data_IF_092295466441
#
_entry.id   IF_092295466441
#
_cell.length_a   1.000
_cell.length_b   1.000
_cell.length_c   1.000
_cell.angle_alpha   90.00
_cell.angle_beta   90.00
_cell.angle_gamma   90.00
#
_symmetry.space_group_name_H-M   'P 1'
#
loop_
_entity.id
_entity.type
_entity.pdbx_description
1 polymer ?
#
# COMPACT_ATOMS: atom_id res chain seq x y z
N UNK A 1 19.42 -10.35 17.22
CA UNK A 1 18.79 -10.61 18.11
C UNK A 1 18.04 -9.61 18.36
N UNK A 2 16.51 -10.01 18.35
CA UNK A 2 15.84 -9.02 19.39
C UNK A 2 16.18 -8.43 20.13
N UNK A 3 16.33 -7.49 21.27
CA UNK A 3 16.81 -7.17 22.62
C UNK A 3 15.45 -7.06 23.17
N UNK A 4 15.52 -8.10 24.44
CA UNK A 4 13.87 -8.48 24.70
C UNK A 4 13.80 -6.96 25.83
N UNK A 5 14.80 -5.94 26.33
CA UNK A 5 14.07 -4.83 26.54
C UNK A 5 14.42 -3.51 26.24
N UNK A 6 14.53 -3.89 25.01
CA UNK A 6 14.31 -2.37 23.98
C UNK A 6 13.00 -1.93 24.02
N UNK A 7 12.95 -0.38 23.92
CA UNK A 7 11.71 0.24 23.85
C UNK A 7 10.68 0.28 23.34
N UNK A 8 11.16 -0.17 21.97
CA UNK A 8 9.80 -0.98 21.28
C UNK A 8 9.72 -2.58 21.31
N UNK A 9 10.14 -3.20 22.18
CA UNK A 9 9.72 -4.60 22.55
C UNK A 9 8.71 -4.23 23.91
N UNK A 10 9.30 -3.65 24.43
CA UNK A 10 8.71 -2.94 25.66
C UNK A 10 6.85 -2.37 25.26
N UNK A 11 6.92 -1.60 24.06
CA UNK A 11 6.22 -1.14 23.45
C UNK A 11 5.13 -2.45 23.29
N UNK A 12 5.84 -3.37 22.08
CA UNK A 12 5.11 -4.71 21.54
C UNK A 12 4.34 -5.06 22.71
N UNK A 13 5.00 -5.77 23.87
CA UNK A 13 4.58 -6.36 24.38
C UNK A 13 3.43 -5.65 25.73
N UNK A 14 3.47 -4.49 25.83
CA UNK A 14 1.99 -3.56 26.11
C UNK A 14 1.06 -3.17 25.03
N UNK A 15 1.37 -3.52 23.82
CA UNK A 15 0.20 -3.83 22.63
C UNK A 15 -0.59 -5.24 22.89
N UNK A 16 0.35 -6.24 23.60
CA UNK A 16 -0.26 -7.64 23.77
C UNK A 16 -1.23 -7.91 24.57
N UNK A 17 -0.91 -6.68 25.96
CA UNK A 17 -1.27 -6.24 26.94
C UNK A 17 -2.63 -5.82 27.23
N UNK A 18 -2.74 -5.23 26.22
CA UNK A 18 -4.32 -4.00 26.24
C UNK A 18 -4.93 -5.20 25.13
N UNK A 19 -4.61 -5.85 24.24
CA UNK A 19 -5.31 -6.87 23.54
C UNK A 19 -5.70 -8.46 24.94
N UNK A 20 -5.16 -8.21 25.52
CA UNK A 20 -5.71 -9.17 26.47
C UNK A 20 -6.73 -8.92 27.08
N UNK A 21 -6.54 -7.61 27.68
CA UNK A 21 -7.57 -6.77 28.63
C UNK A 21 -8.81 -6.48 27.59
N UNK A 22 -8.56 -6.52 26.13
CA UNK A 22 -10.06 -6.68 25.35
C UNK A 22 -10.39 -8.20 25.19
N UNK A 23 -10.32 -8.59 26.09
CA UNK A 23 -10.64 -10.27 25.63
C UNK A 23 -9.97 -10.93 24.33
N UNK A 24 -8.85 -10.68 24.26
CA UNK A 24 -7.62 -10.93 23.25
C UNK A 24 -9.13 -11.18 21.79
N UNK A 25 -9.48 -10.45 21.58
CA UNK A 25 -10.54 -9.81 20.21
C UNK A 25 -9.99 -8.38 20.00
N UNK A 26 -9.22 -8.49 18.49
CA UNK A 26 -9.02 -6.55 18.09
C UNK A 26 -8.38 -6.46 16.92
N UNK A 27 -8.09 -5.10 16.31
CA UNK A 27 -7.23 -5.38 15.14
C UNK A 27 -6.23 -3.99 16.20
N UNK A 28 -4.86 -4.11 15.29
CA UNK A 28 -4.17 -2.97 15.86
C UNK A 28 -3.47 -2.44 14.49
N UNK A 29 -3.71 -0.80 14.16
CA UNK A 29 -2.95 -0.09 13.20
C UNK A 29 -1.77 0.88 13.63
N UNK A 30 -0.73 -0.53 12.63
CA UNK A 30 0.75 -0.05 12.94
C UNK A 30 1.24 0.24 11.81
N UNK A 31 2.17 0.98 11.38
CA UNK A 31 2.69 1.38 10.54
C UNK A 31 3.57 0.30 9.60
N UNK A 32 4.18 0.13 9.00
CA UNK A 32 4.76 -0.83 8.23
C UNK A 32 6.37 -0.59 8.79
N UNK A 33 7.09 -1.45 8.68
CA UNK A 33 8.31 -0.96 9.93
C UNK A 33 8.44 -1.07 10.88
N UNK A 34 7.31 -0.55 11.67
CA UNK A 34 7.06 -0.82 13.33
C UNK A 34 7.38 -2.02 13.87
N UNK A 35 7.54 -3.31 13.09
CA UNK A 35 7.23 -4.71 13.77
C UNK A 35 6.06 -5.17 14.21
N UNK A 36 5.05 -4.82 13.39
CA UNK A 36 3.78 -5.45 13.01
C UNK A 36 3.60 -6.93 13.14
N UNK A 37 4.31 -7.82 12.46
CA UNK A 37 4.60 -8.72 12.60
C UNK A 37 5.10 -9.26 14.07
N UNK A 38 6.20 -8.87 14.35
CA UNK A 38 6.32 -9.39 16.08
C UNK A 38 5.86 -9.18 17.12
N UNK A 39 4.41 -8.25 16.71
CA UNK A 39 3.41 -8.81 17.83
C UNK A 39 2.12 -9.86 17.47
N UNK A 40 2.31 -10.10 16.35
CA UNK A 40 1.83 -11.44 15.95
C UNK A 40 2.30 -12.63 16.47
N UNK A 41 3.58 -12.65 16.72
CA UNK A 41 4.77 -13.83 17.57
C UNK A 41 4.59 -13.63 19.10
N UNK A 42 4.23 -12.51 19.36
CA UNK A 42 4.01 -12.53 20.56
C UNK A 42 2.69 -13.07 21.28
N UNK A 43 1.81 -12.56 20.36
CA UNK A 43 0.26 -13.65 20.43
C UNK A 43 0.53 -15.25 20.40
N UNK A 44 1.12 -15.22 19.63
CA UNK A 44 1.13 -16.68 19.22
C UNK A 44 2.15 -17.28 20.48
N UNK A 45 3.25 -16.47 21.06
CA UNK A 45 3.94 -16.95 22.18
C UNK A 45 2.93 -17.25 23.40
N UNK A 46 2.66 -16.12 23.39
CA UNK A 46 1.09 -16.33 24.70
C UNK A 46 0.38 -17.42 24.70
N UNK A 47 -0.40 -17.58 23.24
CA UNK A 47 -1.06 -18.71 22.86
C UNK A 47 -0.82 -20.28 23.26
N UNK A 48 0.95 -20.30 22.79
CA UNK A 48 1.16 -21.79 23.42
C UNK A 48 1.33 -21.43 24.29
N UNK A 49 1.79 -21.00 25.76
CA UNK A 49 2.36 -20.80 27.01
C UNK A 49 0.32 -21.16 27.71
N UNK A 50 -0.48 -20.61 27.25
CA UNK A 50 -1.77 -20.73 27.69
C UNK A 50 -2.31 -22.05 27.37
N UNK A 51 -2.41 -22.24 25.89
CA UNK A 51 -2.77 -23.45 24.99
C UNK A 51 -2.05 -24.20 24.38
N UNK A 52 -1.06 -25.15 25.04
CA UNK A 52 0.00 -26.13 24.27
C UNK A 52 0.10 -26.64 23.38
N UNK A 53 -1.21 -27.35 23.11
CA UNK A 53 -2.00 -28.24 22.13
C UNK A 53 -3.02 -28.36 21.30
N UNK A 54 -2.74 -26.40 21.43
CA UNK A 54 -3.83 -26.05 20.06
C UNK A 54 -3.39 -25.52 18.74
N UNK A 55 -3.99 -25.36 17.72
CA UNK A 55 -3.89 -25.35 16.61
C UNK A 55 -3.87 -23.38 17.10
N UNK A 56 -2.89 -22.53 15.81
CA UNK A 56 -3.18 -21.47 16.04
C UNK A 56 -2.96 -21.25 14.14
N UNK A 57 -3.72 -20.18 14.01
CA UNK A 57 -3.97 -20.43 12.46
C UNK A 57 -4.02 -19.02 12.00
N UNK A 58 -2.74 -18.68 11.07
CA UNK A 58 -2.70 -17.25 10.49
C UNK A 58 -3.04 -16.98 8.85
N UNK A 59 -4.07 -16.39 8.41
CA UNK A 59 -4.71 -15.78 7.44
C UNK A 59 -3.50 -14.57 6.58
N UNK A 60 -3.13 -14.70 6.03
CA UNK A 60 -2.51 -13.97 4.77
C UNK A 60 -2.95 -13.55 3.57
N UNK A 61 -2.57 -12.36 2.62
CA UNK A 61 -3.60 -12.03 1.47
C UNK A 61 -2.54 -12.77 -0.04
N UNK A 62 -1.49 -13.34 0.74
CA UNK A 62 -0.34 -13.49 -0.52
C UNK A 62 0.43 -14.17 -0.01
N UNK A 63 1.03 -15.38 -0.98
CA UNK A 63 2.13 -16.02 -1.12
C UNK A 63 3.61 -15.51 -0.45
N UNK A 64 3.84 -14.30 -0.93
CA UNK A 64 5.28 -13.81 -0.60
C UNK A 64 4.98 -13.30 0.79
N UNK A 65 3.46 -12.80 1.48
CA UNK A 65 3.58 -13.06 2.88
C UNK A 65 3.30 -14.10 3.64
N UNK A 66 3.00 -15.34 3.34
CA UNK A 66 3.29 -16.61 3.74
C UNK A 66 4.61 -17.05 4.01
N UNK A 67 5.47 -16.81 3.18
CA UNK A 67 6.85 -16.84 3.09
C UNK A 67 7.72 -15.96 4.04
N UNK A 68 6.94 -15.07 4.27
CA UNK A 68 7.69 -14.10 5.52
C UNK A 68 7.30 -15.32 7.19
N UNK A 69 6.42 -15.68 7.17
CA UNK A 69 5.81 -16.55 7.92
C UNK A 69 6.57 -17.79 8.56
N UNK A 70 6.81 -18.60 7.01
CA UNK A 70 7.30 -20.22 6.74
C UNK A 70 8.49 -20.33 6.33
N UNK A 71 9.41 -19.36 5.78
CA UNK A 71 10.40 -19.55 5.14
C UNK A 71 11.33 -20.32 6.82
N UNK A 72 12.04 -21.87 6.18
CA UNK A 72 12.91 -22.50 6.97
C UNK A 72 13.96 -21.25 7.83
N UNK A 73 14.79 -20.60 7.08
CA UNK A 73 15.97 -19.88 7.63
C UNK A 73 15.24 -18.24 8.05
N UNK A 74 14.77 -17.57 7.56
CA UNK A 74 13.99 -16.33 7.87
C UNK A 74 12.43 -16.36 8.53
N UNK A 75 11.66 -16.81 8.28
CA UNK A 75 10.54 -16.86 8.83
C UNK A 75 10.21 -16.46 10.21
N UNK A 76 9.11 -16.22 10.41
CA UNK A 76 8.88 -15.86 11.62
C UNK A 76 8.98 -17.07 12.60
N UNK A 77 8.38 -17.87 12.73
CA UNK A 77 7.79 -19.35 13.01
C UNK A 77 8.97 -20.10 13.37
N UNK A 78 10.27 -20.12 12.28
CA UNK A 78 11.45 -20.71 12.55
C UNK A 78 12.03 -19.94 13.43
N UNK A 79 12.46 -18.54 13.24
CA UNK A 79 13.36 -17.71 13.84
C UNK A 79 12.98 -17.86 15.07
N UNK A 80 11.28 -17.85 16.01
CA UNK A 80 10.94 -17.74 17.09
C UNK A 80 10.53 -18.85 18.19
N UNK A 81 11.00 -19.83 17.18
CA UNK A 81 10.52 -21.76 17.97
C UNK A 81 8.86 -21.78 17.77
N UNK A 82 8.05 -21.01 16.95
CA UNK A 82 7.09 -20.84 17.41
C UNK A 82 6.27 -22.20 16.99
N UNK A 83 5.12 -22.90 17.92
CA UNK A 83 4.29 -24.05 17.95
C UNK A 83 2.79 -23.85 17.39
N UNK A 84 2.38 -25.47 16.71
CA UNK A 84 1.38 -25.48 16.10
C UNK A 84 0.95 -24.22 15.33
N UNK A 85 1.44 -23.73 14.33
CA UNK A 85 1.15 -22.58 13.77
C UNK A 85 1.26 -23.24 12.32
N UNK A 86 -0.06 -22.74 11.54
CA UNK A 86 -0.24 -23.02 9.99
C UNK A 86 -0.41 -22.02 9.43
N UNK A 87 -0.28 -21.60 8.79
CA UNK A 87 -0.18 -20.46 7.71
C UNK A 87 -0.77 -20.55 6.64
N UNK A 88 -2.10 -19.98 5.93
CA UNK A 88 -2.59 -19.91 5.32
C UNK A 88 -2.86 -18.98 4.12
N UNK A 89 -2.97 -18.99 2.86
CA UNK A 89 -3.13 -17.81 2.11
C UNK A 89 -4.72 -17.71 1.90
N UNK A 90 -5.58 -16.79 2.18
CA UNK A 90 -7.37 -16.96 2.39
C UNK A 90 -7.84 -17.06 1.17
N UNK A 91 -7.95 -16.93 0.12
CA UNK A 91 -8.32 -17.94 -1.21
C UNK A 91 -8.07 -19.00 -0.66
N UNK A 92 -7.48 -20.25 0.02
CA UNK A 92 -6.96 -21.42 -0.12
C UNK A 92 -8.14 -21.78 2.01
N UNK A 93 -7.43 -20.73 2.38
CA UNK A 93 -8.38 -20.74 4.13
C UNK A 93 -9.88 -20.61 3.90
N UNK A 94 -10.69 -20.06 2.87
CA UNK A 94 -12.06 -20.06 2.83
C UNK A 94 -12.35 -21.26 1.78
N UNK A 95 -12.31 -22.23 1.86
CA UNK A 95 -12.44 -23.81 1.46
C UNK A 95 -12.92 -25.02 2.13
N UNK A 96 -12.59 -24.61 3.67
CA UNK A 96 -12.71 -25.50 4.58
C UNK A 96 -13.08 -24.82 5.97
N UNK A 97 -13.57 -25.52 6.71
CA UNK A 97 -13.94 -25.14 7.97
C UNK A 97 -12.08 -25.64 8.76
N UNK A 98 -12.27 -24.72 9.98
CA UNK A 98 -11.01 -24.53 10.97
C UNK A 98 -11.58 -24.37 12.14
N UNK A 99 -10.59 -25.60 13.23
CA UNK A 99 -10.67 -24.75 14.71
C UNK A 99 -9.05 -24.35 15.15
N UNK A 100 -9.37 -23.54 15.60
CA UNK A 100 -7.74 -22.60 16.80
C UNK A 100 -8.05 -22.32 17.85
N UNK A 101 -7.22 -22.05 18.64
CA UNK A 101 -7.21 -21.37 19.57
C UNK A 101 -7.07 -19.39 19.08
N UNK A 102 -6.00 -19.50 18.46
CA UNK A 102 -5.85 -18.09 17.95
C UNK A 102 -5.98 -18.28 16.17
N UNK A 103 -6.85 -17.02 16.09
CA UNK A 103 -6.85 -16.70 14.13
C UNK A 103 -5.83 -15.21 14.42
N UNK A 104 -4.97 -15.55 13.73
CA UNK A 104 -4.69 -14.27 13.06
C UNK A 104 -4.78 -13.93 11.69
N UNK A 105 -5.36 -12.79 11.60
CA UNK A 105 -5.42 -12.21 10.25
C UNK A 105 -4.39 -11.05 9.50
N UNK A 106 -3.37 -11.19 9.14
CA UNK A 106 -2.69 -10.24 8.94
C UNK A 106 -3.10 -9.64 7.14
N UNK A 107 -2.82 -8.17 7.24
CA UNK A 107 -3.03 -7.40 6.39
C UNK A 107 -4.90 -7.42 6.09
N UNK A 108 -5.40 -7.44 7.22
CA UNK A 108 -7.01 -7.85 7.16
C UNK A 108 -7.86 -6.72 6.51
N UNK A 109 -7.61 -5.70 5.68
CA UNK A 109 -8.07 -4.52 4.83
C UNK A 109 -8.21 -5.21 3.56
N UNK A 110 -7.41 -6.55 3.30
CA UNK A 110 -7.75 -7.10 1.93
C UNK A 110 -9.08 -8.20 2.42
N UNK A 111 -9.23 -8.61 3.52
CA UNK A 111 -10.18 -9.31 3.79
C UNK A 111 -11.41 -8.72 4.34
N UNK A 112 -11.34 -7.56 4.65
CA UNK A 112 -12.49 -6.94 5.40
C UNK A 112 -13.06 -5.70 4.60
N UNK A 113 -14.32 -5.42 4.72
CA UNK A 113 -14.98 -4.39 3.81
C UNK A 113 -16.51 -4.47 3.40
N UNK A 114 -17.19 -3.92 3.08
CA UNK A 114 -18.78 -4.19 2.84
C UNK A 114 -19.08 -5.12 1.44
N UNK A 115 -17.93 -5.14 0.63
CA UNK A 115 -17.74 -6.12 -0.44
C UNK A 115 -17.21 -7.44 -0.37
N UNK A 116 -16.00 -7.65 1.08
CA UNK A 116 -15.30 -8.33 1.05
C UNK A 116 -16.55 -9.59 1.65
N UNK A 117 -16.76 -10.16 0.90
CA UNK A 117 -17.46 -11.76 1.54
C UNK A 117 -16.72 -12.48 2.21
N UNK A 118 -15.27 -12.20 1.85
CA UNK A 118 -13.66 -12.99 2.46
C UNK A 118 -13.81 -13.29 3.56
N UNK A 119 -13.65 -12.39 4.48
CA UNK A 119 -13.78 -11.53 6.18
C UNK A 119 -15.07 -12.33 6.82
N UNK A 120 -16.23 -12.32 6.09
CA UNK A 120 -17.40 -13.40 6.93
C UNK A 120 -17.33 -14.39 6.70
N UNK A 121 -16.60 -15.19 5.35
CA UNK A 121 -16.00 -16.64 5.57
C UNK A 121 -15.02 -17.24 6.40
N UNK A 122 -13.68 -16.12 6.25
CA UNK A 122 -13.05 -16.37 7.34
C UNK A 122 -13.31 -17.10 9.18
N UNK A 123 -14.16 -15.78 9.54
CA UNK A 123 -14.85 -15.99 10.77
C UNK A 123 -15.94 -17.22 10.83
N UNK A 124 -17.13 -17.18 9.69
CA UNK A 124 -17.80 -18.02 10.13
C UNK A 124 -17.15 -19.59 9.93
N UNK A 125 -16.30 -19.57 8.99
CA UNK A 125 -15.76 -21.11 9.01
C UNK A 125 -14.65 -21.51 10.14
N UNK A 126 -14.36 -20.54 11.04
CA UNK A 126 -13.47 -20.56 11.73
C UNK A 126 -13.89 -20.79 13.29
N UNK A 127 -13.85 -21.91 14.05
CA UNK A 127 -14.08 -21.88 15.16
C UNK A 127 -12.78 -20.92 15.99
N UNK A 128 -12.99 -20.69 17.19
CA UNK A 128 -11.52 -19.77 17.62
C UNK A 128 -11.85 -19.10 19.03
N UNK A 129 -11.31 -19.02 19.58
CA UNK A 129 -11.07 -18.19 21.16
C UNK A 129 -10.83 -16.69 21.30
N UNK A 130 -9.63 -16.62 20.52
CA UNK A 130 -8.81 -15.31 20.33
C UNK A 130 -8.84 -15.39 18.43
N UNK A 131 -9.18 -13.52 18.48
CA UNK A 131 -8.79 -12.82 17.48
C UNK A 131 -7.78 -11.69 17.21
N UNK A 132 -6.46 -11.80 16.35
CA UNK A 132 -5.86 -10.78 16.40
C UNK A 132 -6.14 -10.43 14.98
N UNK A 133 -6.37 -9.02 14.21
CA UNK A 133 -6.38 -8.37 13.08
C UNK A 133 -4.89 -7.63 12.88
N UNK A 134 -4.54 -7.75 11.67
CA UNK A 134 -2.90 -6.84 11.73
C UNK A 134 -3.23 -6.00 10.79
N UNK A 135 -2.93 -4.83 10.75
CA UNK A 135 -3.28 -3.72 9.28
C UNK A 135 -2.06 -2.80 9.16
N UNK A 136 -1.71 -2.11 8.34
CA UNK A 136 -0.42 -0.97 8.68
C UNK A 136 -1.42 -0.11 8.53
N UNK A 137 -2.89 0.49 7.83
CA UNK A 137 -3.79 1.21 7.85
C UNK A 137 -5.35 0.54 7.38
N UNK A 138 -6.21 1.02 7.78
CA UNK A 138 -7.74 1.20 7.30
C UNK A 138 -8.13 2.18 7.19
N UNK A 139 -8.92 1.89 5.85
CA UNK A 139 -10.32 3.03 5.66
C UNK A 139 -11.88 2.53 6.31
N UNK A 140 -12.14 4.22 6.71
CA UNK A 140 -13.53 3.93 7.64
C UNK A 140 -14.36 2.88 7.67
N UNK A 141 -14.74 2.38 6.22
CA UNK A 141 -15.73 1.63 5.72
C UNK A 141 -15.04 0.01 6.45
N UNK A 142 -13.95 0.13 6.55
CA UNK A 142 -13.43 -1.45 6.82
C UNK A 142 -13.37 -1.15 8.34
N UNK A 143 -12.85 -0.18 9.20
CA UNK A 143 -12.98 0.35 10.66
C UNK A 143 -14.90 -0.63 10.90
N UNK A 144 -15.78 0.76 10.56
CA UNK A 144 -16.97 0.25 10.44
C UNK A 144 -17.31 -1.09 10.65
N UNK A 145 -16.89 -2.07 9.69
CA UNK A 145 -17.41 -3.55 9.40
C UNK A 145 -16.53 -4.01 10.38
N UNK A 146 -15.18 -3.80 10.75
CA UNK A 146 -14.89 -4.55 11.41
C UNK A 146 -15.65 -4.61 13.49
N UNK A 147 -15.57 -3.54 13.15
CA UNK A 147 -16.64 -2.95 14.93
C UNK A 147 -17.90 -3.47 15.04
N UNK A 148 -18.48 -3.96 13.66
CA UNK A 148 -19.93 -4.54 13.54
C UNK A 148 -19.14 -6.50 14.22
N UNK A 149 -18.65 -6.56 13.79
CA UNK A 149 -17.99 -7.78 14.25
C UNK A 149 -17.17 -7.73 16.15
N UNK A 150 -17.53 -6.45 16.77
CA UNK A 150 -17.10 -6.41 17.81
C UNK A 150 -14.95 -6.65 17.92
N UNK A 151 -14.98 -6.38 16.82
CA UNK A 151 -13.20 -6.64 16.64
C UNK A 151 -12.76 -5.12 16.75
N UNK A 152 -12.79 -4.53 17.93
CA UNK A 152 -12.25 -3.48 18.31
C UNK A 152 -10.86 -2.82 17.75
N UNK A 153 -10.36 -1.11 17.63
CA UNK A 153 -8.99 -0.95 17.96
C UNK A 153 -8.59 -1.07 19.13
N UNK A 154 -7.14 -1.84 18.91
CA UNK A 154 -6.11 -2.29 20.42
C UNK A 154 -5.16 -1.09 20.59
N UNK A 155 -4.68 -0.42 19.23
CA UNK A 155 -3.45 0.33 19.03
C UNK A 155 -3.64 1.01 17.61
N UNK A 156 -2.95 1.97 17.73
CA UNK A 156 -2.65 2.43 16.35
C UNK A 156 -1.41 3.09 16.44
N UNK A 157 -0.30 2.95 15.69
CA UNK A 157 0.87 3.42 15.68
C UNK A 157 1.40 4.42 14.29
N UNK A 158 1.48 5.43 13.93
CA UNK A 158 2.00 6.03 12.73
C UNK A 158 3.14 5.87 12.41
N UNK A 159 3.69 6.54 11.16
CA UNK A 159 4.93 6.20 10.67
C UNK A 159 5.65 7.39 11.53
N UNK A 160 4.75 8.66 12.05
CA UNK A 160 5.46 9.80 12.82
C UNK A 160 6.21 9.55 14.08
N UNK A 161 4.76 8.99 14.94
CA UNK A 161 5.10 8.14 16.18
C UNK A 161 6.72 7.48 15.72
N UNK A 162 7.06 6.43 14.86
CA UNK A 162 8.07 5.48 14.84
C UNK A 162 9.37 6.44 14.34
N UNK A 163 8.88 7.72 13.52
CA UNK A 163 10.55 8.47 13.37
C UNK A 163 11.08 9.14 14.56
N UNK A 164 9.97 9.57 15.44
CA UNK A 164 9.79 10.27 16.71
C UNK A 164 10.63 8.88 17.85
N UNK A 165 9.87 8.35 17.58
CA UNK A 165 10.85 6.96 18.35
C UNK A 165 12.29 6.25 18.13
N UNK A 166 12.76 7.10 16.97
CA UNK A 166 13.80 6.44 16.50
C UNK A 166 13.74 5.06 15.58
N UNK A 167 12.30 4.45 15.41
CA UNK A 167 12.25 3.06 15.03
C UNK A 167 12.09 3.34 13.49
N UNK A 168 11.96 4.07 13.04
CA UNK A 168 12.08 4.36 11.70
C UNK A 168 12.83 6.21 10.71
N UNK A 169 13.44 5.68 10.00
CA UNK A 169 14.50 6.73 9.41
C UNK A 169 13.33 8.13 8.96
N UNK A 170 13.86 9.24 9.10
CA UNK A 170 13.49 10.27 9.15
C UNK A 170 12.95 10.47 7.22
N UNK A 171 11.95 10.76 7.15
CA UNK A 171 11.18 10.77 5.82
C UNK A 171 10.77 12.21 5.38
N UNK A 172 10.36 12.56 3.80
CA UNK A 172 10.11 13.20 3.08
C UNK A 172 8.69 12.54 1.75
N UNK A 173 7.72 13.60 1.82
CA UNK A 173 6.58 12.99 0.60
C UNK A 173 7.39 14.39 -0.19
N UNK A 174 7.49 14.79 -1.76
CA UNK A 174 8.06 15.74 -2.68
C UNK A 174 6.84 15.12 -3.40
N UNK A 175 5.99 16.29 -3.70
CA UNK A 175 5.04 16.06 -4.76
C UNK A 175 5.52 17.16 -5.99
N UNK A 176 6.06 16.51 -7.02
CA UNK A 176 6.26 17.72 -7.93
C UNK A 176 5.39 17.40 -9.42
N UNK A 177 5.08 18.44 -10.13
CA UNK A 177 4.05 18.76 -10.79
C UNK A 177 5.09 18.52 -11.94
N UNK A 178 4.27 17.96 -12.90
CA UNK A 178 4.60 17.73 -14.28
C UNK A 178 3.64 17.85 -15.34
N UNK A 179 3.94 19.04 -16.41
CA UNK A 179 3.51 19.37 -17.04
C UNK A 179 3.08 18.18 -18.52
N UNK A 180 1.68 18.64 -19.00
CA UNK A 180 1.44 17.85 -20.13
C UNK A 180 1.89 18.89 -21.29
N UNK A 181 2.42 18.15 -21.99
CA UNK A 181 2.71 18.91 -23.54
C UNK A 181 1.29 19.42 -24.12
N UNK A 182 1.65 20.54 -25.21
CA UNK A 182 0.49 20.66 -26.13
C UNK A 182 -0.68 20.10 -26.04
N UNK A 183 -0.32 18.70 -26.99
CA UNK A 183 -1.03 17.57 -27.66
C UNK A 183 -1.88 16.97 -26.41
N UNK A 184 -0.89 16.50 -25.37
CA UNK A 184 -1.58 15.72 -24.40
C UNK A 184 -2.28 16.55 -23.54
N UNK A 185 -2.24 17.41 -23.62
CA UNK A 185 -3.00 18.37 -22.69
C UNK A 185 -4.41 18.50 -23.37
N UNK A 186 -4.32 19.14 -24.88
CA UNK A 186 -5.63 18.92 -25.46
C UNK A 186 -6.07 17.56 -25.73
N UNK A 187 -6.00 16.69 -25.66
CA UNK A 187 -6.53 15.02 -25.81
C UNK A 187 -6.68 14.78 -24.08
N UNK A 188 -6.41 15.33 -23.15
CA UNK A 188 -6.92 15.03 -21.79
C UNK A 188 -8.25 16.29 -21.77
N UNK A 189 -8.00 17.37 -22.03
CA UNK A 189 -9.21 18.41 -21.91
C UNK A 189 -10.82 17.47 -22.82
N UNK A 190 -10.00 17.10 -23.85
CA UNK A 190 -11.48 16.57 -24.60
C UNK A 190 -11.90 15.13 -23.81
N UNK A 191 -10.89 14.50 -23.65
CA UNK A 191 -11.46 13.17 -22.74
C UNK A 191 -12.81 14.07 -21.35
N UNK A 192 -11.92 15.02 -20.36
CA UNK A 192 -12.38 15.76 -19.37
C UNK A 192 -13.55 15.85 -19.94
N UNK A 193 -13.57 16.79 -20.97
CA UNK A 193 -15.01 17.73 -21.27
C UNK A 193 -16.38 16.59 -21.46
N UNK A 194 -15.82 15.62 -22.22
CA UNK A 194 -16.88 14.24 -22.86
C UNK A 194 -17.24 13.50 -21.49
N UNK A 195 -16.08 13.29 -20.94
CA UNK A 195 -16.89 12.75 -19.00
C UNK A 195 -17.41 12.97 -18.56
N UNK A 196 -17.82 14.95 -18.22
CA UNK A 196 -18.02 15.86 -17.81
C UNK A 196 -19.45 15.85 -18.35
N UNK A 197 -19.68 16.04 -19.40
CA UNK A 197 -20.62 15.68 -20.52
C UNK A 197 -21.76 14.59 -19.87
N UNK A 198 -21.45 13.54 -19.49
CA UNK A 198 -22.06 12.53 -19.38
C UNK A 198 -22.10 12.47 -17.48
N UNK A 199 -21.50 13.15 -16.80
CA UNK A 199 -21.42 13.56 -15.89
C UNK A 199 -22.32 14.06 -15.01
N UNK A 200 -22.86 14.89 -15.85
CA UNK A 200 -23.86 16.04 -15.35
C UNK A 200 -25.27 15.19 -15.14
N UNK A 201 -26.01 14.40 -15.93
CA UNK A 201 -26.49 13.52 -15.92
C UNK A 201 -26.62 13.40 -14.98
N UNK A 202 -26.19 12.61 -13.58
CA UNK A 202 -25.29 12.38 -12.26
C UNK A 202 -25.53 13.21 -11.14
N UNK A 203 -25.82 14.59 -12.00
CA UNK A 203 -25.78 15.79 -11.07
C UNK A 203 -24.18 15.97 -10.06
N UNK A 204 -23.05 15.49 -10.79
CA UNK A 204 -21.61 15.19 -10.71
C UNK A 204 -21.48 14.22 -9.42
N UNK A 205 -22.76 13.59 -9.11
CA UNK A 205 -22.18 12.52 -7.57
C UNK A 205 -22.05 11.43 -7.98
N UNK A 206 -20.76 10.95 -7.39
CA UNK A 206 -20.27 10.04 -7.68
C UNK A 206 -20.54 8.43 -7.32
N UNK A 207 -21.54 8.96 -6.56
CA UNK A 207 -22.34 7.41 -5.80
C UNK A 207 -23.03 7.19 -6.81
N UNK A 208 -24.38 8.00 -7.36
CA UNK A 208 -25.58 7.98 -8.30
C UNK A 208 -24.64 7.43 -9.47
N UNK A 209 -23.78 8.07 -10.06
CA UNK A 209 -23.43 7.35 -10.99
C UNK A 209 -22.81 6.05 -11.11
N UNK A 210 -22.14 5.48 -9.75
CA UNK A 210 -21.80 4.24 -9.65
C UNK A 210 -22.67 3.22 -8.99
N UNK A 211 -23.95 4.08 -8.18
CA UNK A 211 -24.99 2.90 -8.51
C UNK A 211 -25.84 2.57 -9.48
N UNK A 212 -25.67 3.53 -10.82
CA UNK A 212 -26.25 3.41 -12.02
C UNK A 212 -25.41 2.05 -12.90
N UNK A 213 -24.39 2.52 -12.67
CA UNK A 213 -23.38 1.08 -13.08
C UNK A 213 -23.24 -0.23 -12.58
N UNK A 214 -23.55 -0.29 -11.46
CA UNK A 214 -24.06 -1.63 -10.80
C UNK A 214 -25.26 -1.85 -10.36
N UNK A 215 -26.60 -1.84 -10.45
CA UNK A 215 -27.93 -1.17 -9.91
C UNK A 215 -29.02 -1.22 -11.63
N UNK A 216 -29.38 -2.01 -12.34
CA UNK A 216 -29.80 -1.78 -13.53
C UNK A 216 -31.41 -0.72 -13.27
N UNK A 217 -31.91 -1.34 -11.66
CA UNK A 217 -33.43 -1.01 -11.70
C UNK A 217 -33.36 0.63 -11.01
N UNK A 218 -31.90 1.04 -10.74
CA UNK A 218 -31.83 2.25 -9.95
C UNK A 218 -31.62 3.28 -11.81
N UNK A 219 -31.64 2.57 -12.49
CA UNK A 219 -31.52 3.59 -14.01
C UNK A 219 -32.88 4.15 -14.48
N UNK A 220 -34.11 2.96 -14.13
CA UNK A 220 -35.06 3.44 -14.48
C UNK A 220 -35.54 4.70 -13.59
N UNK A 221 -35.38 4.25 -12.46
CA UNK A 221 -35.86 5.27 -11.14
C UNK A 221 -35.31 6.96 -11.60
N UNK A 222 -33.78 6.62 -12.13
CA UNK A 222 -33.59 8.11 -12.22
C UNK A 222 -33.83 8.32 -13.60
N UNK A 223 -34.50 7.50 -14.49
CA UNK A 223 -34.84 7.67 -15.75
C UNK A 223 -36.55 9.16 -15.71
N UNK A 224 -37.25 7.77 -14.73
CA UNK A 224 -38.72 9.19 -14.45
C UNK A 224 -37.69 10.11 -13.81
N UNK A 225 -37.35 10.29 -12.27
CA UNK A 225 -36.71 11.67 -12.10
C UNK A 225 -36.16 12.84 -12.89
N UNK A 226 -35.80 12.20 -14.03
CA UNK A 226 -35.15 13.53 -14.68
C UNK A 226 -36.22 13.37 -15.77
N UNK A 227 -37.26 12.66 -16.30
CA UNK A 227 -38.07 12.67 -17.46
C UNK A 227 -37.64 12.41 -18.45
N UNK A 228 -36.86 11.42 -18.81
CA UNK A 228 -35.60 10.84 -19.79
C UNK A 228 -35.89 9.26 -20.10
N UNK A 229 -35.81 8.91 -21.31
CA UNK A 229 -36.30 7.18 -21.36
C UNK A 229 -34.88 7.10 -20.96
N UNK A 230 -35.26 5.74 -20.41
CA UNK A 230 -33.99 4.74 -19.74
C UNK A 230 -33.08 4.39 -21.04
N UNK A 231 -33.37 4.27 -22.49
CA UNK A 231 -32.26 4.55 -23.05
C UNK A 231 -31.60 5.48 -23.23
N UNK A 232 -31.90 6.75 -22.86
CA UNK A 232 -30.61 7.83 -22.60
C UNK A 232 -30.03 7.64 -21.17
N UNK A 233 -30.46 7.51 -20.35
CA UNK A 233 -29.56 7.09 -19.08
C UNK A 233 -28.48 5.90 -19.39
N UNK A 234 -28.92 4.85 -20.04
CA UNK A 234 -28.01 3.56 -20.31
C UNK A 234 -26.92 4.24 -21.34
N UNK A 235 -27.11 4.88 -22.57
CA UNK A 235 -26.17 5.74 -23.20
C UNK A 235 -25.24 6.27 -22.39
N UNK A 236 -26.18 7.30 -21.27
CA UNK A 236 -25.10 8.62 -20.78
C UNK A 236 -24.10 7.43 -19.35
N UNK A 237 -24.92 6.41 -18.81
CA UNK A 237 -23.76 5.33 -18.12
C UNK A 237 -22.81 4.79 -18.48
N UNK A 238 -22.84 4.69 -19.87
CA UNK A 238 -22.01 3.44 -20.75
C UNK A 238 -20.54 4.74 -20.98
N UNK A 239 -20.81 5.68 -21.54
CA UNK A 239 -20.32 7.00 -21.96
C UNK A 239 -19.41 7.24 -20.33
N UNK A 240 -20.38 7.85 -19.59
CA UNK A 240 -19.56 8.29 -18.59
C UNK A 240 -18.36 7.09 -18.37
N UNK A 241 -19.00 5.74 -17.78
CA UNK A 241 -18.35 4.66 -17.70
C UNK A 241 -16.62 4.75 -18.20
N UNK A 242 -16.67 4.59 -19.70
CA UNK A 242 -15.87 4.67 -20.73
C UNK A 242 -14.95 5.55 -20.84
N UNK A 243 -15.60 6.96 -20.77
CA UNK A 243 -14.56 8.33 -20.48
C UNK A 243 -14.06 8.61 -19.18
N UNK A 244 -14.26 7.50 -18.02
CA UNK A 244 -13.69 7.73 -16.89
C UNK A 244 -12.25 6.86 -16.81
N UNK A 245 -13.25 5.23 -17.34
CA UNK A 245 -11.87 4.57 -17.92
C UNK A 245 -10.57 5.46 -19.07
N UNK A 246 -10.74 5.87 -20.28
CA UNK A 246 -10.01 5.71 -20.85
C UNK A 246 -9.13 7.48 -20.10
N UNK A 247 -9.89 8.20 -19.64
CA UNK A 247 -9.20 9.40 -18.86
C UNK A 247 -7.93 8.80 -17.97
N UNK A 248 -8.22 8.17 -17.00
CA UNK A 248 -7.76 7.07 -16.22
C UNK A 248 -6.51 6.46 -16.85
N UNK A 249 -6.79 5.57 -17.71
CA UNK A 249 -5.51 4.89 -18.94
C UNK A 249 -4.53 5.92 -19.37
N UNK A 250 -5.34 7.17 -19.99
CA UNK A 250 -4.11 8.24 -20.41
C UNK A 250 -3.57 8.36 -19.11
N UNK A 251 -3.51 8.73 -17.81
CA UNK A 251 -2.80 9.30 -16.86
C UNK A 251 -1.88 8.40 -16.55
N UNK A 252 -1.94 7.48 -16.90
CA UNK A 252 -1.42 6.11 -15.88
C UNK A 252 0.36 5.57 -17.60
N UNK A 253 -0.61 6.80 -18.48
CA UNK A 253 0.74 6.42 -19.71
C UNK A 253 1.16 7.62 -19.71
N UNK A 254 0.99 8.93 -19.37
CA UNK A 254 1.71 10.02 -19.44
C UNK A 254 2.96 9.87 -19.38
N UNK A 255 3.59 10.08 -20.77
CA UNK A 255 5.51 9.73 -21.14
C UNK A 255 6.10 10.67 -20.62
N UNK A 256 5.41 12.24 -20.20
CA UNK A 256 6.61 13.24 -19.42
C UNK A 256 6.70 12.69 -18.28
N UNK A 257 5.73 12.00 -17.46
CA UNK A 257 6.33 11.49 -15.95
C UNK A 257 7.23 9.98 -16.10
N UNK A 258 6.77 9.63 -17.13
CA UNK A 258 7.72 8.00 -17.45
C UNK A 258 9.01 8.64 -17.81
N UNK A 259 9.56 9.77 -18.31
CA UNK A 259 10.71 10.53 -18.29
C UNK A 259 11.03 11.07 -17.68
N UNK A 260 10.46 12.06 -16.68
CA UNK A 260 10.71 12.40 -15.36
C UNK A 260 11.05 11.79 -13.96
N UNK A 261 10.75 10.34 -14.10
CA UNK A 261 10.82 9.40 -13.07
C UNK A 261 12.21 8.88 -13.85
N UNK A 262 12.44 8.84 -14.95
CA UNK A 262 13.95 8.17 -15.78
C UNK A 262 15.10 9.05 -14.87
N UNK A 263 14.95 10.31 -15.47
CA UNK A 263 15.59 11.45 -15.10
C UNK A 263 16.14 11.66 -13.48
N UNK A 264 14.97 11.70 -13.11
CA UNK A 264 14.88 11.40 -11.55
C UNK A 264 16.14 10.66 -10.75
N UNK A 265 15.71 9.18 -11.39
CA UNK A 265 16.35 7.93 -10.72
C UNK A 265 17.76 8.34 -11.45
N UNK A 266 18.07 8.24 -12.87
CA UNK A 266 19.68 8.84 -12.97
C UNK A 266 20.50 9.81 -12.21
N UNK A 267 19.76 10.80 -11.99
CA UNK A 267 20.50 11.58 -11.69
C UNK A 267 20.73 11.59 -9.63
N UNK A 268 19.50 11.19 -9.18
CA UNK A 268 19.64 11.08 -7.45
C UNK A 268 20.89 9.83 -7.23
N UNK A 269 21.06 8.66 -7.96
CA UNK A 269 21.69 7.58 -7.93
C UNK A 269 21.78 6.89 -6.45
N UNK A 270 20.36 6.93 -6.25
CA UNK A 270 20.02 6.12 -5.08
C UNK A 270 19.32 4.99 -5.65
N UNK A 271 19.14 4.05 -4.35
CA UNK A 271 18.87 2.57 -4.32
C UNK A 271 16.70 3.26 -4.47
N UNK A 272 16.38 3.09 -5.52
CA UNK A 272 15.18 3.29 -5.39
C UNK A 272 13.91 2.16 -6.24
N UNK A 273 12.71 1.83 -5.53
CA UNK A 273 11.56 1.97 -6.40
C UNK A 273 10.97 2.85 -7.09
N UNK A 274 10.50 2.16 -8.55
CA UNK A 274 9.64 3.27 -9.40
C UNK A 274 8.59 2.52 -9.35
N UNK A 275 7.59 3.20 -8.91
CA UNK A 275 5.75 2.55 -8.35
C UNK A 275 5.08 3.29 -9.91
N UNK A 276 4.22 2.11 -10.45
CA UNK A 276 3.37 2.81 -11.22
C UNK A 276 2.10 1.68 -11.57
N UNK A 277 1.38 1.95 -12.28
CA UNK A 277 0.05 1.10 -12.69
C UNK A 277 0.22 0.58 -14.30
N UNK A 278 0.92 0.80 -14.83
CA UNK A 278 1.22 0.01 -16.18
C UNK A 278 1.95 -0.77 -16.57
N UNK A 279 1.87 -1.73 -17.33
CA UNK A 279 3.42 -2.60 -17.01
C UNK A 279 4.23 -2.08 -18.01
N UNK A 280 3.34 -1.44 -19.29
CA UNK A 280 4.40 -1.01 -20.48
C UNK A 280 5.05 0.46 -19.87
N UNK A 281 4.64 0.71 -19.14
CA UNK A 281 5.13 2.32 -18.31
C UNK A 281 6.80 1.50 -17.43
N UNK A 282 6.51 0.34 -16.72
CA UNK A 282 7.19 0.03 -15.82
C UNK A 282 8.56 -0.82 -16.73
N UNK A 283 8.09 -1.60 -17.88
CA UNK A 283 9.03 -2.14 -18.87
C UNK A 283 9.72 -1.15 -19.42
N UNK A 284 9.33 0.06 -19.67
CA UNK A 284 9.78 1.30 -20.73
C UNK A 284 10.62 2.05 -19.05
N UNK A 285 10.86 1.73 -18.57
CA UNK A 285 11.51 2.62 -17.35
C UNK A 285 12.74 1.79 -17.17
N UNK A 286 12.33 0.00 -16.87
CA UNK A 286 13.63 -0.24 -16.67
C UNK A 286 14.59 -0.83 -17.95
N UNK A 287 13.87 -0.93 -19.31
CA UNK A 287 14.87 -0.65 -20.76
C UNK A 287 15.63 0.71 -20.45
N UNK A 288 15.16 1.85 -20.30
CA UNK A 288 15.88 3.07 -20.17
C UNK A 288 17.02 3.34 -19.08
N UNK A 289 16.77 2.47 -18.03
CA UNK A 289 17.70 2.07 -16.98
C UNK A 289 18.89 0.86 -16.75
N UNK A 290 18.29 0.35 -18.05
CA UNK A 290 19.75 -0.85 -18.26
C UNK A 290 19.41 -1.99 -17.48
N UNK A 291 20.97 -2.36 -17.27
CA UNK A 291 21.21 -2.94 -16.20
C UNK A 291 21.58 -2.99 -15.07
N UNK A 292 21.36 -1.58 -14.12
CA UNK A 292 20.96 -1.56 -12.76
C UNK A 292 19.76 -1.57 -12.86
N UNK A 293 18.49 -1.68 -13.85
CA UNK A 293 17.36 -1.65 -13.21
C UNK A 293 16.74 -3.63 -13.71
N UNK A 294 15.78 -3.55 -12.34
CA UNK A 294 14.89 -4.94 -12.79
C UNK A 294 13.47 -4.47 -12.83
N UNK A 295 12.94 -4.84 -13.76
CA UNK A 295 11.33 -5.27 -13.61
C UNK A 295 10.87 -5.83 -12.42
N UNK A 296 9.16 -5.80 -12.05
CA UNK A 296 8.48 -6.18 -11.39
C UNK A 296 7.27 -6.45 -11.06
N UNK A 297 6.15 -7.31 -11.90
CA UNK A 297 5.32 -7.20 -12.38
C UNK A 297 4.53 -8.39 -12.36
N UNK A 298 3.36 -8.47 -12.70
CA UNK A 298 2.07 -9.54 -12.06
C UNK A 298 2.31 -10.79 -13.58
N UNK A 299 2.97 -10.21 -14.80
CA UNK A 299 2.89 -11.08 -15.95
C UNK A 299 4.10 -11.51 -16.18
N UNK A 300 5.09 -11.56 -14.94
CA UNK A 300 6.66 -12.10 -14.92
C UNK A 300 6.24 -13.65 -13.83
N UNK A 301 6.77 -14.39 -14.17
CA UNK A 301 6.77 -15.84 -13.56
C UNK A 301 7.25 -15.52 -12.44
N UNK A 302 7.20 -16.48 -11.37
CA UNK A 302 6.77 -16.71 -9.92
C UNK A 302 8.97 -16.24 -9.58
N UNK A 303 9.65 -17.33 -10.68
CA UNK A 303 11.45 -17.40 -10.43
C UNK A 303 11.36 -16.00 -10.73
N UNK A 304 11.03 -15.40 -12.25
CA UNK A 304 11.60 -14.79 -12.51
C UNK A 304 11.50 -13.03 -11.65
N UNK A 305 10.61 -13.03 -11.20
CA UNK A 305 10.15 -11.97 -9.82
C UNK A 305 11.47 -12.27 -9.02
N UNK A 306 11.31 -13.62 -8.41
CA UNK A 306 12.32 -13.78 -7.18
C UNK A 306 13.75 -13.57 -7.40
N UNK A 307 14.35 -13.63 -8.62
CA UNK A 307 15.41 -13.78 -9.25
C UNK A 307 15.68 -11.87 -9.35
N UNK A 308 14.83 -11.35 -9.67
CA UNK A 308 15.08 -9.95 -9.86
C UNK A 308 15.29 -9.42 -8.77
N UNK A 309 14.24 -10.12 -7.53
CA UNK A 309 14.41 -9.21 -6.33
C UNK A 309 15.60 -9.46 -5.16
N UNK A 310 16.35 -10.66 -5.75
CA UNK A 310 17.55 -11.18 -5.19
C UNK A 310 18.67 -10.61 -5.87
N UNK A 311 18.64 -9.96 -7.21
CA UNK A 311 19.75 -8.76 -7.59
C UNK A 311 19.65 -7.73 -6.80
N UNK A 312 18.40 -6.87 -6.89
CA UNK A 312 18.75 -6.22 -5.81
C UNK A 312 18.89 -6.08 -4.62
N UNK A 313 19.24 -7.33 -3.74
CA UNK A 313 19.17 -7.45 -2.48
C UNK A 313 21.14 -7.77 -2.66
N UNK A 314 21.29 -7.67 -3.53
CA UNK A 314 22.80 -8.64 -3.61
C UNK A 314 23.36 -7.30 -3.53
N UNK A 315 24.12 -7.17 -3.42
CA UNK A 315 25.05 -5.67 -3.25
C UNK A 315 26.19 -5.68 -4.08
N UNK A 316 26.71 -6.73 -4.53
CA UNK A 316 27.72 -7.52 -5.53
C UNK A 316 27.18 -7.08 -7.25
N UNK A 317 25.79 -6.84 -7.34
CA UNK A 317 25.04 -6.76 -8.67
C UNK A 317 25.16 -5.04 -9.05
N UNK A 318 25.14 -4.92 -10.27
CA UNK A 318 24.79 -3.89 -10.66
C UNK A 318 23.43 -3.11 -10.56
N UNK A 319 22.34 -3.86 -10.04
CA UNK A 319 21.07 -3.17 -9.79
C UNK A 319 20.85 -2.65 -8.77
N UNK A 320 20.12 -1.63 -8.93
CA UNK A 320 19.91 -0.62 -7.48
C UNK A 320 18.56 0.09 -7.82
N UNK A 321 18.25 -0.50 -8.96
CA UNK A 321 16.59 -0.03 -9.34
C UNK A 321 15.55 -1.05 -9.37
N UNK A 322 14.45 -0.87 -8.96
CA UNK A 322 13.07 -1.53 -9.26
C UNK A 322 12.29 -1.12 -9.61
N UNK A 323 11.78 -1.22 -11.39
CA UNK A 323 10.43 -0.45 -11.26
C UNK A 323 9.31 -1.77 -11.75
N UNK A 324 8.72 -0.99 -10.95
CA UNK A 324 7.19 -2.04 -10.28
C UNK A 324 5.63 -1.39 -11.39
N UNK A 325 4.96 -2.53 -11.41
CA UNK A 325 3.07 -2.03 -11.77
C UNK A 325 2.63 -3.15 -11.15
N UNK A 326 2.27 -2.19 -10.12
CA UNK A 326 0.92 -3.22 -8.95
C UNK A 326 1.16 -4.20 -8.03
N UNK A 327 2.61 -4.34 -8.24
CA UNK A 327 2.78 -5.65 -7.57
C UNK A 327 3.77 -5.60 -6.58
N UNK A 328 4.79 -4.55 -5.74
CA UNK A 328 5.61 -4.38 -5.24
C UNK A 328 4.63 -3.95 -3.46
N UNK A 329 3.55 -3.61 -3.21
CA UNK A 329 2.88 -2.75 -2.33
C UNK A 329 2.96 -4.12 -1.28
N UNK A 330 3.07 -5.11 -1.11
CA UNK A 330 3.07 -5.91 0.06
C UNK A 330 4.40 -7.18 -0.24
N UNK A 331 5.15 -7.53 1.00
CA UNK A 331 5.58 -8.73 1.95
C UNK A 331 7.10 -8.50 1.10
N UNK A 332 7.74 -7.35 0.86
CA UNK A 332 9.12 -6.91 0.15
C UNK A 332 9.73 -6.69 1.21
N UNK A 333 10.77 -6.81 1.18
CA UNK A 333 11.85 -6.10 2.37
C UNK A 333 13.15 -5.76 1.47
N UNK A 334 13.61 -4.48 1.46
CA UNK A 334 14.89 -3.77 1.04
C UNK A 334 15.35 -3.16 2.15
N UNK A 335 16.41 -3.35 2.97
CA UNK A 335 16.90 -2.44 3.98
C UNK A 335 17.43 -0.74 3.54
N UNK A 336 18.54 -1.16 2.44
CA UNK A 336 18.85 -0.03 1.87
C UNK A 336 18.24 0.94 1.53
N UNK A 337 17.61 0.89 0.57
CA UNK A 337 16.06 1.67 0.13
C UNK A 337 15.76 3.33 0.88
N UNK A 338 16.41 4.09 -0.26
CA UNK A 338 16.60 5.30 0.16
C UNK A 338 15.01 6.07 -0.92
N UNK A 339 15.18 5.69 -1.67
CA UNK A 339 13.90 6.52 -2.66
C UNK A 339 12.46 5.60 -3.17
N UNK A 340 11.67 6.16 -3.20
CA UNK A 340 10.47 5.86 -3.94
C UNK A 340 9.93 6.89 -4.96
N UNK A 341 10.08 6.48 -6.69
CA UNK A 341 9.12 7.29 -7.05
C UNK A 341 7.66 6.69 -7.48
N UNK A 342 7.09 7.57 -7.62
CA UNK A 342 5.31 7.31 -8.02
C UNK A 342 4.74 8.29 -9.32
N UNK A 343 5.65 7.04 -10.31
CA UNK A 343 5.16 8.45 -11.70
C UNK A 343 3.51 7.88 -12.21
N UNK A 344 2.88 6.67 -11.42
CA UNK A 344 1.25 6.71 -11.87
C UNK A 344 0.72 6.02 -10.75
N UNK A 345 -0.65 6.82 -10.20
CA UNK A 345 -1.16 6.00 -9.37
C UNK A 345 -2.31 6.39 -8.74
N UNK A 346 -3.46 5.64 -8.05
CA UNK A 346 -5.07 5.28 -7.78
C UNK A 346 -5.00 6.64 -6.77
N UNK A 347 -6.45 6.44 -6.51
CA UNK A 347 -6.93 7.76 -4.95
C UNK A 347 -6.78 7.12 -3.78
N UNK A 348 -6.22 5.32 -4.07
CA UNK A 348 -6.19 5.00 -2.75
C UNK A 348 -5.17 5.30 -1.88
N UNK A 349 -5.74 5.59 -0.84
CA UNK A 349 -4.54 5.94 0.44
C UNK A 349 -3.93 4.75 0.81
N UNK A 350 -4.42 3.63 1.15
CA UNK A 350 -3.68 2.12 1.35
C UNK A 350 -2.41 1.86 0.92
N UNK A 351 -2.37 1.88 -0.47
CA UNK A 351 -1.03 2.21 -1.50
C UNK A 351 -0.04 3.01 -1.19
N UNK A 352 -0.54 4.03 -0.98
CA UNK A 352 0.47 5.71 -0.67
C UNK A 352 1.51 5.22 0.73
N UNK A 353 0.47 4.71 1.98
CA UNK A 353 0.66 4.23 3.35
C UNK A 353 2.23 2.96 2.72
N UNK A 354 1.83 2.38 1.96
CA UNK A 354 2.18 0.54 2.20
C UNK A 354 3.94 0.73 1.32
N UNK A 355 3.42 1.91 0.35
CA UNK A 355 4.33 2.46 -0.81
C UNK A 355 5.84 2.86 0.18
N UNK A 356 5.16 3.88 0.71
CA UNK A 356 5.85 4.94 2.08
C UNK A 356 6.97 4.06 3.12
N UNK A 357 6.10 3.16 3.86
CA UNK A 357 6.55 2.01 4.37
C UNK A 357 7.60 1.08 4.33
N UNK A 358 8.13 1.05 2.51
CA UNK A 358 9.18 0.43 2.53
C UNK A 358 10.33 0.96 2.39
N UNK A 359 10.61 2.10 1.95
CA UNK A 359 11.57 2.78 2.11
C UNK A 359 11.68 3.79 3.24
N UNK A 360 11.22 3.49 5.04
CA UNK A 360 10.92 4.51 6.24
C UNK A 360 11.74 3.35 7.23
N UNK A 361 12.24 1.98 6.40
CA UNK A 361 13.15 1.44 7.24
C UNK A 361 14.18 1.90 7.87
N UNK A 362 14.58 1.53 9.36
CA UNK A 362 15.94 2.87 9.74
C UNK A 362 16.89 2.28 9.37
N UNK A 363 17.94 3.20 9.51
CA UNK A 363 18.86 3.04 8.84
C UNK A 363 20.03 4.14 9.37
N UNK A 364 21.23 4.01 10.30
CA UNK A 364 21.36 5.23 10.52
C UNK A 364 22.23 6.08 9.43
N UNK A 365 21.88 7.45 9.77
CA UNK A 365 22.51 8.66 8.63
C UNK A 365 21.03 8.55 7.40
N UNK A 366 20.22 7.71 7.23
CA UNK A 366 19.25 7.83 6.32
C UNK A 366 18.44 9.05 6.58
N UNK A 367 17.64 9.58 5.58
CA UNK A 367 16.73 10.10 5.38
C UNK A 367 16.04 9.19 3.88
N UNK A 368 14.89 9.22 3.99
CA UNK A 368 14.22 8.94 3.04
C UNK A 368 13.15 9.88 2.39
N UNK A 369 13.02 9.22 0.95
CA UNK A 369 12.45 10.39 -0.05
C UNK A 369 11.15 9.87 -0.65
N UNK A 370 10.35 10.14 -0.80
CA UNK A 370 8.87 9.73 -1.21
C UNK A 370 8.54 10.74 -2.35
N UNK A 371 9.06 10.62 -3.88
CA UNK A 371 8.72 11.64 -4.59
C UNK A 371 7.12 10.88 -5.60
N UNK A 372 6.46 12.37 -5.91
CA UNK A 372 5.12 11.85 -6.26
C UNK A 372 5.03 12.79 -7.27
N UNK A 373 5.24 11.91 -8.70
CA UNK A 373 5.07 12.66 -9.77
C UNK A 373 3.21 13.38 -9.80
N UNK A 374 2.85 14.24 -10.38
CA UNK A 374 1.62 14.73 -10.64
C UNK A 374 1.38 15.28 -11.91
N UNK A 375 0.42 15.38 -12.64
CA UNK A 375 -0.29 16.02 -13.75
C UNK A 375 -0.88 17.15 -13.08
N UNK A 376 -0.84 19.01 -12.93
CA UNK A 376 -1.49 19.37 -12.07
C UNK A 376 -3.15 19.75 -13.40
N UNK A 377 -3.95 20.43 -12.34
CA UNK A 377 -5.20 20.56 -12.85
C UNK A 377 -6.00 19.51 -13.59
N UNK A 378 -6.10 18.01 -13.16
CA UNK A 378 -6.27 16.99 -13.29
C UNK A 378 -6.75 16.35 -12.61
N UNK A 379 -7.20 15.10 -13.03
CA UNK A 379 -7.97 13.47 -11.64
C UNK A 379 -6.70 13.30 -11.41
N UNK A 380 -5.17 13.38 -11.67
CA UNK A 380 -4.27 12.58 -11.34
C UNK A 380 -3.71 13.70 -9.95
N UNK A 381 -4.29 14.94 -10.03
CA UNK A 381 -3.87 16.02 -8.75
C UNK A 381 -4.81 15.34 -7.59
N UNK A 382 -6.57 15.24 -7.84
CA UNK A 382 -7.24 15.34 -6.90
C UNK A 382 -7.00 13.86 -6.48
N UNK A 383 -6.35 12.51 -6.92
CA UNK A 383 -5.98 11.18 -6.67
C UNK A 383 -4.69 11.61 -5.27
N UNK A 384 -3.90 12.55 -6.10
CA UNK A 384 -2.84 12.70 -4.87
C UNK A 384 -3.05 13.67 -3.73
N UNK A 385 -4.09 14.38 -4.26
CA UNK A 385 -4.81 15.02 -2.94
C UNK A 385 -5.22 13.73 -1.82
N UNK A 386 -6.19 13.23 -2.51
CA UNK A 386 -6.60 12.19 -2.05
C UNK A 386 -6.10 10.96 -0.92
N UNK A 387 -4.53 11.15 -1.79
CA UNK A 387 -4.24 9.85 -1.60
C UNK A 387 -3.13 9.99 -0.06
N UNK A 388 -2.83 11.23 0.14
CA UNK A 388 -1.92 11.63 1.01
C UNK A 388 -3.03 12.51 2.25
N UNK A 389 -3.97 12.81 2.39
CA UNK A 389 -5.00 13.50 2.81
C UNK A 389 -4.38 13.43 3.74
N UNK A 390 -3.74 12.12 4.92
CA UNK A 390 -3.66 12.17 6.44
C UNK A 390 -1.82 11.53 6.96
N UNK A 391 -1.57 12.16 5.49
CA UNK A 391 0.54 12.32 5.58
C UNK A 391 0.71 13.34 6.18
N UNK A 392 1.77 13.13 6.98
CA UNK A 392 2.60 14.20 7.34
C UNK A 392 3.66 14.37 6.29
N UNK A 393 4.51 15.31 6.35
CA UNK A 393 6.12 15.74 5.97
C UNK A 393 5.92 15.60 4.13
N UNK A 394 4.89 16.29 3.74
CA UNK A 394 4.22 16.38 2.39
C UNK A 394 4.40 17.98 1.55
N UNK A 395 5.58 17.64 1.07
CA UNK A 395 5.38 18.93 0.46
C UNK A 395 5.24 18.88 -0.91
N UNK A 396 4.35 20.44 -1.75
CA UNK A 396 4.05 20.14 -2.92
C UNK A 396 5.39 21.42 -3.64
N UNK A 397 5.69 21.19 -4.76
CA UNK A 397 6.73 21.79 -5.31
C UNK A 397 6.76 22.06 -6.66
N UNK A 398 7.23 23.34 -6.73
CA UNK A 398 7.28 24.13 -7.89
C UNK A 398 8.37 23.58 -9.16
N UNK A 399 8.71 22.72 -9.05
CA UNK A 399 9.56 21.72 -10.12
C UNK A 399 10.21 20.96 -9.98
N UNK A 400 11.21 20.24 -11.02
CA UNK A 400 12.47 19.06 -10.48
C UNK A 400 13.12 19.96 -9.92
N UNK A 401 13.76 20.84 -10.15
CA UNK A 401 15.19 22.02 -9.76
C UNK A 401 14.93 21.61 -8.43
N UNK A 402 13.57 22.27 -7.85
CA UNK A 402 13.58 22.56 -6.33
C UNK A 402 13.33 20.91 -5.60
N UNK A 403 13.43 20.21 -5.86
CA UNK A 403 13.36 18.74 -5.81
C UNK A 403 15.12 18.66 -5.27
N UNK A 404 15.38 18.80 -6.46
CA UNK A 404 17.28 18.88 -6.06
C UNK A 404 17.53 19.31 -5.36
N UNK A 405 17.32 20.25 -5.04
CA UNK A 405 17.54 21.46 -4.66
C UNK A 405 17.39 21.30 -2.62
N UNK A 406 16.23 20.70 -2.22
CA UNK A 406 15.83 20.16 -1.03
C UNK A 406 16.82 18.67 -0.81
N UNK A 407 17.10 17.93 -1.70
CA UNK A 407 17.77 16.89 -1.41
C UNK A 407 18.69 16.88 -1.28
N UNK A 408 19.97 17.79 -2.38
CA UNK A 408 21.05 18.82 -1.91
C UNK A 408 21.61 19.28 -0.59
N UNK A 409 20.52 19.97 0.20
CA UNK A 409 20.51 20.99 1.38
C UNK A 409 20.33 19.79 2.13
N UNK A 410 19.36 18.78 2.26
CA UNK A 410 19.86 17.49 3.64
C UNK A 410 20.76 16.69 3.12
N UNK A 411 21.27 16.65 2.04
CA UNK A 411 22.94 15.89 2.59
C UNK A 411 23.78 16.57 2.84
N UNK A 412 24.31 18.00 2.59
CA UNK A 412 25.11 18.83 3.39
C UNK A 412 24.70 18.95 4.82
N UNK A 413 23.54 19.02 4.96
CA UNK A 413 22.75 19.35 6.33
C UNK A 413 23.05 18.18 7.71
N UNK A 414 23.69 16.95 6.66
CA UNK A 414 24.04 15.11 7.05
C UNK A 414 25.02 15.90 7.27
N UNK A 415 26.02 15.67 6.40
CA UNK A 415 27.34 15.85 6.20
C UNK A 415 28.20 16.50 7.16
N UNK A 416 27.53 17.61 7.75
CA UNK A 416 27.79 19.21 8.46
C UNK A 416 27.60 18.64 10.25
N UNK A 417 27.03 17.71 10.62
CA UNK A 417 26.03 17.43 12.10
C UNK A 417 25.25 18.59 12.30
N UNK A 418 24.33 18.98 11.50
CA UNK A 418 22.97 20.12 11.74
C UNK A 418 22.13 19.44 11.80
N UNK A 419 21.82 18.01 11.53
CA UNK A 419 20.81 17.07 11.06
C UNK A 419 21.47 15.84 11.99
N UNK A 420 21.17 16.07 13.70
CA UNK A 420 21.22 15.21 14.12
C UNK A 420 20.76 13.65 13.24
N UNK A 421 21.20 12.74 12.84
CA UNK A 421 20.65 11.87 12.32
C UNK A 421 20.98 10.56 13.50
N UNK A 422 19.88 10.57 14.91
CA UNK A 422 19.85 9.70 15.88
C UNK A 422 19.35 8.13 15.15
#
# INVERSE_FOLDING_TARGET
MIEENSPRTIWQKSVISKWVANGAKGYTEICTGAGKSYIGVLAIQLCNQRHPDKKINIVVPSIVLADAWTDEKKGHIKLHGLKNVEVFVINTYVKSQHDCALLIIDEVQHAAGEKAKTFNKVIELTKFSWLLCLTATLEDNHKTFLHGYGVKLIEKFTAQQGVDAGWLSPYKVLCVPIELDGEDRDKYDKMHAEFNKHFATFKFDFNIAMKCVTDYNYRGILANELGWSEQRINASVFNWNRNMRLRKEFLYHVESKINAAIVITKELRMQTILFGQSIAGADKIAEALGDECVEYHSKMTKTQAKLNLKKLRDGRTKVKYISSAKGLEEGFDLPNLQLGVTWSRTSKTLGAVQKLGRILRFHPGKTAYFIELYVPDTQDEKWLKSSLRNQKNVLYLKSIDQLYSIIENDKARIEDGTIDVQ
#
